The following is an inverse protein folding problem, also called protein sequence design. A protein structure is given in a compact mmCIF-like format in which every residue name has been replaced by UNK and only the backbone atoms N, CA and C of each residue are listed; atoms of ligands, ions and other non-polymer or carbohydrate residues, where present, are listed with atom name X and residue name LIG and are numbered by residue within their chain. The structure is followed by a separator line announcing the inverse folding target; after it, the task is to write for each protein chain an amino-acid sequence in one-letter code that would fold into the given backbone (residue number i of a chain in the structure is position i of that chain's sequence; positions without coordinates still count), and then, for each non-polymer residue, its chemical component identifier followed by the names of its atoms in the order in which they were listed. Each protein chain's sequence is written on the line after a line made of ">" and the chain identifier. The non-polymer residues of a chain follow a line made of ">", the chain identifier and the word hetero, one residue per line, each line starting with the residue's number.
data_IF_938452469675
#
_entry.id   IF_938452469675
#
_cell.length_a   1.000
_cell.length_b   1.000
_cell.length_c   1.000
_cell.angle_alpha   90.00
_cell.angle_beta   90.00
_cell.angle_gamma   90.00
#
_symmetry.space_group_name_H-M   'P 1'
#
loop_
_entity.id
_entity.type
_entity.pdbx_description
1 polymer ?
#
# COMPACT_ATOMS: atom_id res chain seq x y z
N UNK A 1 -8.88 39.58 5.04
CA UNK A 1 -8.76 38.53 3.29
C UNK A 1 -7.97 37.75 4.17
N UNK A 2 -9.12 36.66 4.17
CA UNK A 2 -8.14 34.63 4.40
C UNK A 2 -8.02 34.28 3.52
N UNK A 3 -6.69 34.45 3.90
CA UNK A 3 -5.12 33.31 3.11
C UNK A 3 -5.67 31.82 2.83
N UNK A 4 -6.15 31.48 1.87
CA UNK A 4 -6.53 29.95 2.15
C UNK A 4 -5.18 29.36 1.69
N UNK A 5 -4.82 28.58 2.65
CA UNK A 5 -3.84 27.66 2.15
C UNK A 5 -3.97 26.40 1.91
N UNK A 6 -3.51 26.54 0.63
CA UNK A 6 -3.64 25.14 0.15
C UNK A 6 -2.35 24.54 0.73
N UNK A 7 -3.02 23.52 1.89
CA UNK A 7 -1.89 22.81 2.55
C UNK A 7 -1.91 21.29 1.32
N UNK A 8 -0.91 21.56 0.43
CA UNK A 8 -0.50 20.07 -0.01
C UNK A 8 -0.47 18.89 1.54
N UNK A 9 -1.19 17.79 1.19
CA UNK A 9 -1.22 16.69 2.11
C UNK A 9 -0.53 15.59 1.09
N UNK A 10 0.76 15.68 1.78
CA UNK A 10 1.68 14.32 1.46
C UNK A 10 1.56 13.32 2.77
N UNK A 11 2.35 12.17 2.08
CA UNK A 11 1.89 10.58 3.32
C UNK A 11 2.92 11.10 4.59
N UNK A 12 3.93 11.91 4.48
CA UNK A 12 4.51 12.29 5.55
C UNK A 12 4.30 13.52 6.36
N UNK A 13 3.61 13.57 6.19
CA UNK A 13 2.24 14.98 6.53
C UNK A 13 1.04 14.65 7.41
N UNK A 14 0.54 12.97 6.61
CA UNK A 14 -0.43 12.35 7.46
C UNK A 14 -0.22 11.49 8.70
N UNK A 15 1.29 10.83 8.30
CA UNK A 15 1.66 9.85 9.58
C UNK A 15 2.18 11.25 10.90
N UNK A 16 2.72 12.31 10.47
CA UNK A 16 3.18 12.99 11.32
C UNK A 16 2.16 13.30 12.44
N UNK A 17 0.81 13.83 11.82
CA UNK A 17 -0.53 14.49 12.32
C UNK A 17 -1.22 13.25 12.89
N UNK A 18 -1.27 12.17 12.40
CA UNK A 18 -2.08 10.86 13.05
C UNK A 18 -1.27 10.20 14.20
N UNK A 19 -0.14 10.51 14.47
CA UNK A 19 0.58 10.58 15.78
C UNK A 19 0.44 11.52 17.12
N UNK A 20 0.19 12.73 16.66
CA UNK A 20 -0.14 14.10 17.26
C UNK A 20 -1.67 13.77 17.97
N UNK A 21 -2.17 13.43 16.44
CA UNK A 21 -3.69 13.20 17.19
C UNK A 21 -4.16 12.19 17.77
N UNK A 22 -3.77 10.86 17.62
CA UNK A 22 -3.56 10.12 18.78
C UNK A 22 -3.23 10.39 19.85
N UNK A 23 -2.42 10.99 19.86
CA UNK A 23 -2.24 11.06 21.73
C UNK A 23 -3.21 12.54 21.98
N UNK A 24 -3.84 12.96 21.19
CA UNK A 24 -5.26 14.15 21.78
C UNK A 24 -6.36 13.20 22.38
N UNK A 25 -6.59 12.13 21.56
CA UNK A 25 -8.12 11.25 21.71
C UNK A 25 -7.82 10.95 23.43
N UNK A 26 -8.69 11.85 24.34
CA UNK A 26 -9.13 11.41 25.47
C UNK A 26 -9.68 9.48 25.16
N UNK A 27 -9.38 8.62 26.76
CA UNK A 27 -9.64 7.66 26.70
C UNK A 27 -11.51 7.86 26.94
N UNK A 28 -12.49 8.81 27.20
CA UNK A 28 -13.48 8.32 26.98
C UNK A 28 -14.50 8.71 25.34
N UNK A 29 -13.30 9.08 24.52
CA UNK A 29 -13.55 8.47 22.53
C UNK A 29 -13.85 7.20 22.87
N UNK A 30 -12.29 6.37 22.67
CA UNK A 30 -12.62 5.50 23.13
C UNK A 30 -13.82 4.14 23.42
N UNK A 31 -13.91 4.62 24.71
CA UNK A 31 -14.67 4.51 25.51
C UNK A 31 -16.16 4.08 25.02
N UNK A 32 -16.51 5.75 24.49
CA UNK A 32 -17.74 5.59 23.64
C UNK A 32 -17.73 5.19 22.42
N UNK A 33 -16.88 4.87 21.30
CA UNK A 33 -16.90 4.25 20.47
C UNK A 33 -17.19 2.49 20.61
N UNK A 34 -16.30 1.95 21.42
CA UNK A 34 -17.11 0.75 21.80
C UNK A 34 -18.33 0.76 22.36
N UNK A 35 -18.62 1.25 23.01
CA UNK A 35 -19.93 1.97 23.47
C UNK A 35 -21.05 1.61 22.46
N UNK A 36 -20.79 2.48 21.53
CA UNK A 36 -21.48 2.51 20.34
C UNK A 36 -21.57 1.16 19.37
N UNK A 37 -20.54 0.78 19.13
CA UNK A 37 -20.27 -0.58 18.17
C UNK A 37 -20.87 -1.71 18.97
N UNK A 38 -21.71 -1.84 19.99
CA UNK A 38 -22.51 -2.67 20.94
C UNK A 38 -21.82 -3.18 21.90
N UNK A 39 -20.64 -3.02 22.27
CA UNK A 39 -19.94 -2.94 23.67
C UNK A 39 -19.76 -2.99 24.67
N UNK A 40 -21.38 -3.24 25.41
CA UNK A 40 -21.61 -2.76 26.50
C UNK A 40 -20.67 -3.34 27.50
N UNK A 41 -20.02 -2.91 28.24
CA UNK A 41 -19.74 -3.75 30.04
C UNK A 41 -20.45 -3.09 30.77
N UNK A 42 -21.02 -4.53 31.53
CA UNK A 42 -21.76 -4.18 32.47
C UNK A 42 -20.89 -4.62 33.64
N UNK A 43 -20.53 -3.54 34.15
CA UNK A 43 -19.34 -3.50 35.74
C UNK A 43 -18.81 -1.91 35.73
N UNK A 44 -19.29 -1.87 36.70
CA UNK A 44 -19.12 -1.03 37.86
C UNK A 44 -17.35 -1.51 38.19
N UNK A 45 -16.87 -2.05 37.77
CA UNK A 45 -15.40 -2.43 37.80
C UNK A 45 -14.26 -1.73 37.88
N UNK A 46 -14.30 -0.72 39.40
CA UNK A 46 -13.60 0.41 39.29
C UNK A 46 -11.55 -0.15 39.79
N UNK A 47 -12.49 -2.05 39.56
CA UNK A 47 -10.77 -2.36 40.21
C UNK A 47 -10.41 -2.86 39.05
N UNK A 48 -10.64 -1.91 37.64
CA UNK A 48 -10.00 -2.82 36.29
C UNK A 48 -9.55 -1.61 36.33
N UNK A 49 -8.18 -0.80 36.98
CA UNK A 49 -7.32 0.23 36.23
C UNK A 49 -6.49 -0.99 35.59
N UNK A 50 -5.80 -0.50 34.63
CA UNK A 50 -5.12 -1.91 33.09
C UNK A 50 -4.06 -1.89 34.60
N UNK A 51 -3.91 -2.88 34.72
CA UNK A 51 -2.28 -3.70 35.56
C UNK A 51 -1.77 -3.13 33.97
N UNK A 52 -0.68 -2.64 33.70
CA UNK A 52 0.34 -2.49 32.88
C UNK A 52 0.19 -3.98 32.22
N UNK A 53 0.15 -3.93 31.39
CA UNK A 53 -0.16 -5.32 30.24
C UNK A 53 1.83 -5.68 29.81
N UNK A 54 1.76 -6.74 31.51
CA UNK A 54 2.98 -7.16 31.72
C UNK A 54 2.80 -8.49 30.82
N UNK A 55 3.30 -9.26 30.00
CA UNK A 55 3.33 -9.75 29.56
C UNK A 55 3.49 -11.12 30.31
N UNK A 56 2.70 -11.85 30.98
CA UNK A 56 2.66 -12.95 31.66
C UNK A 56 3.55 -13.93 31.35
N UNK A 57 4.44 -14.25 31.62
CA UNK A 57 5.80 -15.09 31.26
C UNK A 57 5.03 -16.55 30.87
N UNK A 58 3.76 -16.63 31.63
CA UNK A 58 3.46 -18.16 31.72
C UNK A 58 3.03 -18.69 30.20
N UNK A 59 2.51 -17.28 29.62
CA UNK A 59 1.16 -17.67 28.41
C UNK A 59 2.26 -18.04 27.43
N UNK A 60 3.29 -17.66 27.22
CA UNK A 60 3.89 -18.24 25.62
C UNK A 60 4.83 -19.63 26.10
N UNK A 61 4.97 -20.04 27.02
CA UNK A 61 4.98 -20.85 27.93
C UNK A 61 4.22 -22.66 27.52
N UNK A 62 2.75 -22.18 27.98
CA UNK A 62 1.38 -22.72 27.71
C UNK A 62 1.25 -23.04 25.93
N UNK A 63 1.78 -21.99 25.01
CA UNK A 63 1.39 -21.89 23.65
C UNK A 63 2.18 -22.90 23.10
N UNK A 64 3.27 -22.65 23.53
CA UNK A 64 5.04 -23.38 22.73
C UNK A 64 4.41 -24.87 23.86
N UNK A 65 3.62 -25.60 24.99
CA UNK A 65 3.46 -27.17 24.97
C UNK A 65 2.39 -27.07 24.12
N UNK A 66 1.36 -26.07 23.98
CA UNK A 66 -0.32 -26.59 22.88
C UNK A 66 0.34 -26.50 21.64
N UNK A 67 1.26 -25.74 21.21
CA UNK A 67 1.25 -25.74 19.50
C UNK A 67 2.60 -25.92 19.16
N UNK A 68 3.73 -26.68 20.22
CA UNK A 68 4.89 -27.38 19.64
C UNK A 68 6.12 -25.95 19.59
N UNK A 69 7.33 -26.06 19.35
CA UNK A 69 8.01 -24.94 18.86
C UNK A 69 8.11 -25.12 17.26
N UNK A 70 7.16 -23.90 17.20
CA UNK A 70 6.74 -23.38 15.91
C UNK A 70 7.96 -22.46 15.47
N UNK A 71 8.85 -22.21 14.85
CA UNK A 71 9.94 -21.58 14.37
C UNK A 71 9.49 -20.33 13.65
N UNK A 72 10.41 -19.07 13.64
CA UNK A 72 9.75 -18.11 12.56
C UNK A 72 9.57 -17.65 11.13
N UNK A 73 10.16 -18.49 10.57
CA UNK A 73 10.17 -19.56 9.10
C UNK A 73 8.13 -20.16 9.18
N UNK A 74 8.16 -20.27 9.66
CA UNK A 74 6.58 -20.99 9.81
C UNK A 74 5.34 -19.96 10.10
N UNK A 75 5.66 -18.57 10.20
CA UNK A 75 4.76 -17.40 10.10
C UNK A 75 5.47 -16.62 8.75
N UNK A 76 6.79 -16.41 8.89
CA UNK A 76 7.01 -15.43 7.70
C UNK A 76 6.22 -16.20 6.07
N UNK A 77 6.66 -17.50 5.96
CA UNK A 77 6.14 -17.88 4.24
C UNK A 77 4.56 -18.58 4.58
N UNK A 78 3.72 -18.45 5.57
CA UNK A 78 2.57 -18.51 5.52
C UNK A 78 1.61 -17.99 4.59
N UNK A 79 1.97 -17.01 3.46
CA UNK A 79 1.48 -16.59 2.22
C UNK A 79 2.01 -16.81 0.68
N UNK A 80 3.30 -17.35 0.95
CA UNK A 80 4.27 -17.59 0.08
C UNK A 80 3.53 -18.29 -1.07
N UNK A 81 2.65 -19.46 -0.91
CA UNK A 81 1.71 -19.82 -1.76
C UNK A 81 0.32 -19.41 -2.08
N UNK A 82 0.15 -18.19 -1.99
CA UNK A 82 -1.20 -18.08 -1.96
C UNK A 82 -0.72 -16.96 -3.01
N UNK A 83 -2.05 -17.36 -4.07
CA UNK A 83 -1.87 -16.54 -5.31
C UNK A 83 -2.43 -14.85 -4.80
N UNK A 84 -1.48 -14.10 -5.06
CA UNK A 84 -2.19 -12.61 -4.21
C UNK A 84 -2.39 -11.99 -5.43
N UNK A 85 -2.40 -12.30 -6.89
CA UNK A 85 -2.40 -11.43 -8.11
C UNK A 85 -2.91 -12.82 -9.03
N UNK A 86 -3.76 -12.33 -10.47
CA UNK A 86 -4.08 -13.25 -11.16
C UNK A 86 -3.00 -13.32 -11.89
N UNK A 87 -2.41 -14.60 -12.17
CA UNK A 87 -1.64 -15.60 -13.27
C UNK A 87 -1.94 -14.63 -14.37
N UNK A 88 -2.11 -13.61 -14.94
CA UNK A 88 -1.88 -13.23 -16.48
C UNK A 88 -0.66 -13.92 -17.27
N UNK A 89 -0.79 -15.02 -18.29
CA UNK A 89 -0.38 -15.25 -19.19
C UNK A 89 0.26 -13.77 -20.00
N UNK A 90 1.63 -13.93 -21.20
CA UNK A 90 2.07 -12.83 -21.57
C UNK A 90 1.03 -12.42 -22.85
N UNK A 91 0.70 -13.54 -23.29
CA UNK A 91 -0.90 -13.35 -24.43
C UNK A 91 -2.07 -12.63 -23.85
N UNK A 92 -2.22 -12.89 -22.31
CA UNK A 92 -3.60 -12.33 -22.25
C UNK A 92 -3.00 -11.12 -21.54
N UNK A 93 -2.22 -10.23 -21.70
CA UNK A 93 -1.83 -8.94 -21.32
C UNK A 93 -1.99 -8.47 -22.60
N UNK A 94 -0.80 -9.05 -23.83
CA UNK A 94 -0.84 -8.43 -24.86
C UNK A 94 -2.66 -7.89 -25.20
N UNK A 95 -3.45 -9.21 -25.19
CA UNK A 95 -4.88 -8.95 -24.96
C UNK A 95 -5.72 -7.63 -24.63
N UNK A 96 -5.44 -7.72 -23.16
CA UNK A 96 -5.75 -6.78 -22.57
C UNK A 96 -5.19 -5.56 -23.06
N UNK A 97 -3.81 -4.81 -23.55
CA UNK A 97 -3.68 -3.77 -23.60
C UNK A 97 -3.94 -3.78 -25.06
N UNK A 98 -4.15 -4.36 -25.87
CA UNK A 98 -5.10 -4.60 -27.62
C UNK A 98 -6.25 -3.93 -27.47
N UNK A 99 -7.21 -4.37 -26.40
CA UNK A 99 -8.54 -4.36 -26.15
C UNK A 99 -9.04 -3.04 -25.45
N UNK A 100 -7.88 -2.19 -25.09
CA UNK A 100 -8.30 -0.57 -24.52
C UNK A 100 -8.24 0.18 -25.66
N UNK A 101 -9.79 0.73 -26.50
CA UNK A 101 -9.64 1.51 -27.40
C UNK A 101 -8.64 2.64 -26.97
N UNK A 102 -8.27 3.45 -27.75
CA UNK A 102 -7.72 4.89 -27.60
C UNK A 102 -9.18 5.45 -27.66
N UNK A 103 -9.81 5.46 -26.73
CA UNK A 103 -11.28 6.17 -26.36
C UNK A 103 -10.87 7.50 -25.88
N UNK A 104 -9.86 8.20 -26.71
CA UNK A 104 -9.73 9.81 -26.35
C UNK A 104 -8.90 10.52 -28.14
N UNK A 105 -9.60 11.02 -28.54
CA UNK A 105 -9.39 11.67 -30.07
C UNK A 105 -10.84 11.77 -30.50
N UNK A 106 -11.62 12.37 -30.09
CA UNK A 106 -12.42 12.98 -30.87
C UNK A 106 -11.91 14.20 -31.51
N UNK A 107 -10.81 14.51 -32.72
CA UNK A 107 -11.22 15.83 -33.23
C UNK A 107 -11.51 15.61 -34.86
N UNK A 108 -12.44 15.82 -35.21
CA UNK A 108 -12.90 15.92 -36.52
C UNK A 108 -12.34 17.69 -36.73
N UNK A 109 -10.73 17.38 -37.99
CA UNK A 109 -10.54 17.87 -39.35
C UNK A 109 -10.07 18.16 -39.97
N UNK A 110 -10.17 17.65 -40.85
CA UNK A 110 -9.18 17.93 -42.16
C UNK A 110 -7.98 17.78 -42.47
N UNK A 111 -7.77 16.39 -43.92
CA UNK A 111 -6.77 16.70 -45.08
C UNK A 111 -5.35 16.79 -44.64
N UNK A 112 -4.67 15.99 -45.41
CA UNK A 112 -3.22 15.81 -45.79
C UNK A 112 -2.30 16.32 -45.33
N UNK A 113 -1.36 14.95 -45.29
CA UNK A 113 0.28 15.22 -45.37
C UNK A 113 0.75 14.31 -44.07
N UNK A 114 1.32 13.42 -43.97
CA UNK A 114 2.76 12.95 -43.97
C UNK A 114 2.96 12.72 -42.31
N UNK A 115 2.89 11.65 -41.71
CA UNK A 115 4.06 10.89 -41.43
C UNK A 115 3.65 9.21 -41.14
N UNK A 116 4.17 8.46 -41.69
CA UNK A 116 4.20 6.81 -40.88
C UNK A 116 4.92 6.80 -39.97
N UNK A 117 4.34 6.69 -38.35
CA UNK A 117 5.17 6.26 -37.41
C UNK A 117 6.05 4.74 -37.82
N UNK A 118 7.21 4.85 -38.50
CA UNK A 118 7.98 3.73 -38.74
C UNK A 118 8.50 3.63 -37.01
N UNK A 119 7.98 2.56 -36.03
CA UNK A 119 8.64 2.25 -34.93
C UNK A 119 10.02 1.36 -35.61
N UNK A 120 11.17 2.12 -35.51
CA UNK A 120 12.29 1.52 -35.70
C UNK A 120 12.36 0.61 -34.33
N UNK A 121 12.95 -0.57 -34.55
CA UNK A 121 12.68 -1.59 -33.66
C UNK A 121 14.34 -1.18 -33.17
N UNK A 122 14.60 -0.67 -31.97
CA UNK A 122 15.94 -0.65 -31.30
C UNK A 122 16.12 -1.75 -30.61
N UNK A 123 17.25 -2.75 -31.30
CA UNK A 123 17.61 -3.83 -30.66
C UNK A 123 18.69 -3.03 -29.80
N UNK A 124 18.39 -4.34 -28.29
CA UNK A 124 19.48 -4.05 -27.07
C UNK A 124 20.66 -3.70 -27.20
N UNK A 125 21.57 -4.00 -28.15
CA UNK A 125 23.21 -3.65 -28.68
C UNK A 125 23.00 -2.17 -28.75
N UNK A 126 21.97 -1.31 -29.50
CA UNK A 126 21.77 -0.17 -30.27
C UNK A 126 22.09 0.91 -28.68
N UNK A 127 21.03 0.34 -27.92
CA UNK A 127 20.97 1.30 -26.49
C UNK A 127 21.91 1.38 -25.97
N UNK A 128 23.09 0.17 -25.70
CA UNK A 128 24.50 0.27 -24.85
C UNK A 128 25.30 1.44 -25.38
N UNK A 129 25.48 1.53 -26.73
CA UNK A 129 26.26 2.54 -27.09
C UNK A 129 26.03 3.96 -27.14
N UNK A 130 24.91 4.19 -26.88
CA UNK A 130 24.46 5.70 -26.27
C UNK A 130 25.02 6.18 -25.26
N UNK A 131 24.88 4.99 -24.62
CA UNK A 131 25.35 5.18 -22.77
C UNK A 131 27.21 5.51 -23.07
N UNK A 132 27.51 4.65 -23.87
CA UNK A 132 29.31 4.78 -23.61
C UNK A 132 29.70 6.21 -24.11
N UNK A 133 28.72 7.35 -25.29
CA UNK A 133 29.37 8.38 -25.78
C UNK A 133 28.88 9.06 -25.15
N UNK A 134 27.62 9.08 -23.96
CA UNK A 134 27.64 10.11 -22.93
C UNK A 134 28.60 10.45 -21.86
N UNK A 135 29.31 8.83 -21.49
CA UNK A 135 30.32 9.34 -20.81
C UNK A 135 31.62 9.91 -20.99
N UNK A 136 32.11 10.32 -22.56
CA UNK A 136 33.26 10.86 -22.72
C UNK A 136 33.07 12.30 -23.17
N UNK A 137 31.48 13.19 -22.90
CA UNK A 137 31.68 14.32 -22.73
C UNK A 137 31.34 15.32 -21.02
N UNK A 138 32.42 14.61 -20.58
CA UNK A 138 32.55 14.89 -19.30
C UNK A 138 34.04 14.37 -18.75
#
# INVERSE_FOLDING_TARGET
>A
MQQKRDSVIDLKFAVQVLSTVWAQIQPGIVKNCFRKAGFRVDSDCTDCLPQEDQPDPGVWSAVAEAFGSQQFSDYVTADDDLVSSEQLTDEEIVAQIRQVPNAEQEEEQNEEGNSGIVTEEVTTSQAVGLHSRAQKLF
#
